data_IF_967016599321
#
_entry.id   IF_967016599321
#
_cell.length_a   1.000
_cell.length_b   1.000
_cell.length_c   1.000
_cell.angle_alpha   90.00
_cell.angle_beta   90.00
_cell.angle_gamma   90.00
#
_symmetry.space_group_name_H-M   'P 1'
#
loop_
_entity.id
_entity.type
_entity.pdbx_description
1 polymer ?
#
# COMPACT_ATOMS: atom_id res chain seq x y z
N UNK A 1 8.36 -16.60 -40.23
CA UNK A 1 9.01 -15.78 -39.92
C UNK A 1 10.24 -15.26 -40.14
N UNK A 2 10.03 -14.04 -39.74
CA UNK A 2 11.73 -13.35 -40.16
C UNK A 2 12.49 -13.91 -39.34
N UNK A 3 13.55 -14.27 -39.29
CA UNK A 3 14.77 -14.38 -38.74
C UNK A 3 15.76 -13.34 -38.79
N UNK A 4 16.62 -12.92 -37.55
CA UNK A 4 17.72 -11.98 -37.27
C UNK A 4 18.86 -12.86 -38.10
N UNK A 5 19.20 -11.55 -38.74
CA UNK A 5 20.26 -12.66 -39.71
C UNK A 5 21.76 -12.78 -39.13
N UNK A 6 21.87 -12.12 -37.96
CA UNK A 6 22.90 -11.87 -36.69
C UNK A 6 23.10 -11.67 -35.73
N UNK A 7 23.48 -12.06 -34.63
CA UNK A 7 23.11 -11.55 -33.34
C UNK A 7 23.59 -9.99 -33.15
N UNK A 8 22.43 -9.44 -32.06
CA UNK A 8 22.66 -8.15 -31.43
C UNK A 8 23.99 -7.91 -30.80
N UNK A 9 24.54 -6.86 -30.89
CA UNK A 9 25.66 -6.76 -29.91
C UNK A 9 25.30 -6.13 -28.45
N UNK A 10 26.01 -6.47 -27.53
CA UNK A 10 25.70 -5.98 -26.23
C UNK A 10 25.51 -4.51 -26.24
N UNK A 11 26.39 -4.06 -26.85
CA UNK A 11 26.13 -2.50 -26.84
C UNK A 11 24.75 -1.98 -27.57
N UNK A 12 24.14 -2.41 -28.66
CA UNK A 12 23.02 -2.17 -29.24
C UNK A 12 21.90 -2.60 -28.33
N UNK A 13 22.03 -4.22 -28.05
CA UNK A 13 21.04 -4.40 -26.72
C UNK A 13 21.26 -3.37 -25.98
N UNK A 14 21.94 -3.29 -24.88
CA UNK A 14 22.13 -2.36 -24.09
C UNK A 14 21.71 -0.73 -24.10
N UNK A 15 21.86 -0.43 -25.72
CA UNK A 15 21.42 0.96 -25.65
C UNK A 15 20.16 1.64 -26.07
N UNK A 16 19.49 0.12 -26.81
CA UNK A 16 17.64 -0.22 -26.28
C UNK A 16 16.82 -0.21 -25.16
N UNK A 17 17.86 -0.89 -24.34
CA UNK A 17 17.70 -0.59 -22.91
C UNK A 17 17.78 0.35 -22.28
N UNK A 18 18.39 1.26 -22.60
CA UNK A 18 18.40 2.40 -21.65
C UNK A 18 17.53 3.18 -21.40
N UNK A 19 16.42 3.38 -22.00
CA UNK A 19 14.97 3.49 -21.92
C UNK A 19 13.88 2.96 -20.93
N UNK A 20 14.40 1.96 -20.80
CA UNK A 20 13.50 0.65 -19.75
C UNK A 20 13.46 0.88 -18.30
N UNK A 21 13.51 2.06 -17.77
CA UNK A 21 14.13 2.48 -16.45
C UNK A 21 12.76 2.48 -16.15
N UNK A 22 12.42 1.78 -14.65
CA UNK A 22 10.98 2.20 -14.06
C UNK A 22 11.37 3.50 -13.14
N UNK A 23 9.64 3.51 -13.54
CA UNK A 23 9.38 5.12 -12.96
C UNK A 23 9.15 4.81 -11.27
N UNK A 24 9.50 5.66 -10.52
CA UNK A 24 9.19 5.27 -8.72
C UNK A 24 8.09 5.92 -8.46
N UNK A 25 6.63 5.56 -7.58
CA UNK A 25 5.68 6.02 -7.59
C UNK A 25 5.30 7.03 -6.45
N UNK A 26 4.59 8.28 -6.82
CA UNK A 26 4.17 8.49 -6.02
C UNK A 26 3.24 8.25 -5.00
N UNK A 27 3.67 8.47 -3.44
CA UNK A 27 2.66 8.47 -2.77
C UNK A 27 2.42 9.67 -1.79
N UNK A 28 1.00 9.90 -1.08
CA UNK A 28 0.81 10.23 -0.35
C UNK A 28 0.06 10.05 1.26
N UNK A 29 0.86 10.54 1.94
CA UNK A 29 0.04 10.19 3.46
C UNK A 29 -1.95 10.28 3.14
N UNK A 30 -2.49 9.37 4.36
CA UNK A 30 -4.07 9.56 4.26
C UNK A 30 -3.81 10.54 5.60
N UNK A 31 -5.15 10.85 5.45
CA UNK A 31 -5.72 12.33 6.47
C UNK A 31 -5.92 11.45 7.68
N UNK A 32 -6.48 10.53 7.59
CA UNK A 32 -7.24 9.56 8.91
C UNK A 32 -6.68 8.53 9.42
N UNK A 33 -5.50 7.52 8.48
CA UNK A 33 -4.60 6.65 9.25
C UNK A 33 -3.03 6.92 9.24
N UNK A 34 -2.85 8.11 8.34
CA UNK A 34 -1.12 8.58 8.23
C UNK A 34 -0.41 7.43 7.12
N UNK A 35 -0.72 6.55 6.71
CA UNK A 35 -0.46 5.31 6.08
C UNK A 35 -0.33 5.94 4.36
N UNK A 36 0.39 5.86 3.98
CA UNK A 36 1.12 5.88 2.17
C UNK A 36 -0.01 4.97 1.52
N UNK A 37 -0.43 6.43 0.45
CA UNK A 37 -1.85 5.85 -0.34
C UNK A 37 -1.71 6.50 -1.57
N UNK A 38 -1.78 5.61 -2.34
CA UNK A 38 -1.86 6.37 -3.69
C UNK A 38 -2.94 7.76 -4.19
N UNK A 39 -2.38 8.55 -5.39
CA UNK A 39 -3.44 9.81 -5.11
C UNK A 39 -4.61 9.32 -5.62
N UNK A 40 -5.49 10.08 -5.65
CA UNK A 40 -6.85 9.69 -6.04
C UNK A 40 -7.24 8.45 -5.90
N UNK A 41 -7.00 7.70 -5.12
CA UNK A 41 -7.35 6.62 -4.15
C UNK A 41 -7.71 6.36 -3.35
N UNK A 42 -8.96 5.55 -2.47
CA UNK A 42 -9.27 4.90 -1.63
C UNK A 42 -8.58 4.19 -0.85
N UNK A 43 -8.28 4.83 0.29
CA UNK A 43 -7.21 4.26 1.75
C UNK A 43 -8.08 2.55 1.86
N UNK A 44 -6.96 1.53 1.19
CA UNK A 44 -7.40 0.66 1.45
C UNK A 44 -7.46 0.21 2.86
N UNK A 45 -6.70 0.90 3.74
CA UNK A 45 -6.86 0.37 5.22
C UNK A 45 -7.91 0.67 6.23
N UNK A 46 -8.49 2.39 5.66
CA UNK A 46 -9.39 2.98 6.54
C UNK A 46 -10.80 3.29 5.71
N UNK A 47 -10.65 3.13 4.03
CA UNK A 47 -12.20 2.81 3.50
C UNK A 47 -11.95 4.53 3.13
N UNK A 48 -11.57 5.03 3.55
CA UNK A 48 -11.60 6.55 3.32
C UNK A 48 -11.15 7.86 1.99
N UNK A 49 -12.20 8.51 1.14
CA UNK A 49 -11.06 9.63 0.55
C UNK A 49 -11.95 10.48 0.83
N UNK A 50 -10.73 11.84 0.52
CA UNK A 50 -11.07 12.84 0.98
C UNK A 50 -11.95 13.33 2.50
N UNK A 51 -12.08 13.29 3.53
CA UNK A 51 -12.06 12.54 4.94
C UNK A 51 -13.54 12.29 4.63
N UNK A 52 -14.58 11.56 3.81
CA UNK A 52 -15.58 11.22 3.68
C UNK A 52 -14.98 9.27 3.69
N UNK A 53 -15.99 8.48 4.70
CA UNK A 53 -15.75 7.46 4.75
C UNK A 53 -16.96 6.70 3.40
N UNK A 54 -16.03 6.03 2.59
CA UNK A 54 -16.64 5.71 1.17
C UNK A 54 -17.00 4.00 1.33
N UNK A 55 -16.18 3.54 2.49
CA UNK A 55 -16.44 1.72 2.86
C UNK A 55 -16.07 1.65 3.84
N UNK A 56 -17.32 1.16 4.37
CA UNK A 56 -17.80 0.24 5.48
C UNK A 56 -17.28 -0.59 5.54
N UNK A 57 -15.73 -0.82 6.08
CA UNK A 57 -14.93 -1.95 6.32
C UNK A 57 -15.45 -2.80 7.22
N UNK A 58 -16.23 -2.26 8.51
CA UNK A 58 -16.45 -2.82 9.58
C UNK A 58 -17.85 -3.54 9.35
N UNK A 59 -18.53 -3.08 8.08
CA UNK A 59 -19.79 -3.68 7.84
C UNK A 59 -19.97 -5.09 7.04
N UNK A 60 -18.51 -5.15 6.89
CA UNK A 60 -18.01 -6.74 5.71
C UNK A 60 -17.21 -7.32 6.48
N UNK A 61 -17.04 -7.36 7.72
CA UNK A 61 -16.14 -7.96 8.48
C UNK A 61 -17.22 -8.97 9.48
N UNK A 62 -16.95 -10.43 9.28
CA UNK A 62 -17.70 -11.76 9.94
C UNK A 62 -17.29 -10.95 11.80
N UNK A 63 -18.18 -11.54 12.96
CA UNK A 63 -18.51 -11.26 13.99
C UNK A 63 -17.41 -11.84 14.40
N UNK A 64 -16.70 -13.09 14.22
CA UNK A 64 -15.58 -13.50 14.56
C UNK A 64 -14.22 -12.49 14.56
N UNK A 65 -14.07 -11.97 13.10
CA UNK A 65 -12.84 -10.75 13.30
C UNK A 65 -12.97 -9.37 13.82
N UNK A 66 -14.65 -8.70 14.07
CA UNK A 66 -14.10 -7.97 14.81
C UNK A 66 -13.88 -8.38 15.97
N UNK A 67 -13.96 -9.31 16.47
CA UNK A 67 -14.02 -9.66 18.09
C UNK A 67 -12.35 -9.66 18.44
N UNK A 68 -11.62 -10.66 17.20
CA UNK A 68 -10.14 -10.51 17.63
C UNK A 68 -9.95 -9.23 17.16
N UNK A 69 -9.98 -7.92 16.55
CA UNK A 69 -9.64 -6.66 16.30
C UNK A 69 -9.94 -5.94 17.34
N UNK A 70 -10.66 -6.11 18.15
CA UNK A 70 -11.12 -5.49 19.62
C UNK A 70 -9.84 -6.26 20.91
N UNK A 71 -9.57 -7.18 20.66
CA UNK A 71 -8.76 -7.68 21.57
C UNK A 71 -7.64 -7.16 21.25
N UNK A 72 -7.01 -7.28 20.00
CA UNK A 72 -5.78 -6.54 19.91
C UNK A 72 -5.86 -4.94 20.05
N UNK A 73 -6.66 -4.23 19.89
CA UNK A 73 -6.25 -2.64 20.25
C UNK A 73 -6.55 -2.79 21.71
N UNK A 74 -7.25 -3.37 22.40
CA UNK A 74 -6.90 -3.41 24.34
C UNK A 74 -5.89 -3.96 24.96
N UNK A 75 -5.03 -5.10 23.79
CA UNK A 75 -3.42 -5.50 24.43
C UNK A 75 -2.66 -4.32 23.74
N UNK A 76 -3.49 -3.21 22.88
CA UNK A 76 -1.90 -2.13 22.23
C UNK A 76 -1.94 -1.16 23.34
N UNK A 77 -3.26 -0.84 23.38
CA UNK A 77 -3.83 0.46 24.59
C UNK A 77 -2.72 -0.38 26.10
N UNK A 78 -3.00 -1.23 26.35
CA UNK A 78 -2.61 -1.69 27.81
C UNK A 78 -0.89 -2.10 27.63
N UNK A 79 -0.46 -1.93 26.72
CA UNK A 79 1.29 -1.86 25.74
C UNK A 79 1.74 -0.36 26.02
N UNK A 80 0.92 0.21 25.39
CA UNK A 80 1.20 1.33 25.36
C UNK A 80 1.02 2.62 26.73
N UNK A 81 0.08 1.96 27.53
CA UNK A 81 -0.25 2.73 28.95
C UNK A 81 1.22 2.10 29.44
N UNK A 82 1.49 0.50 29.61
CA UNK A 82 2.59 -0.19 30.37
C UNK A 82 4.00 0.31 29.93
N UNK A 83 4.24 1.25 28.89
CA UNK A 83 5.29 2.34 28.46
C UNK A 83 5.18 3.33 28.69
N UNK A 84 4.15 4.27 28.85
CA UNK A 84 4.64 5.32 29.53
C UNK A 84 4.44 5.55 31.05
N UNK A 85 3.91 4.89 31.57
CA UNK A 85 4.69 4.84 33.07
C UNK A 85 5.80 4.15 33.51
N UNK A 86 6.56 4.20 32.26
CA UNK A 86 7.93 3.50 32.81
C UNK A 86 8.92 4.40 31.94
#
# INVERSE_FOLDING_TARGET
MPLPKQKHTKSHRNRRRSHHALKVLKLASCPKCGQAVLPHQVCRNCGSYQNREVIDILAKLTKKEQKKKAKELETQEHEQEHKEEK
#
